data_IF_857946720293
#
_entry.id   IF_857946720293
#
_cell.length_a   1.000
_cell.length_b   1.000
_cell.length_c   1.000
_cell.angle_alpha   90.00
_cell.angle_beta   90.00
_cell.angle_gamma   90.00
#
_symmetry.space_group_name_H-M   'P 1'
#
loop_
_entity.id
_entity.type
_entity.pdbx_description
1 polymer ?
#
# COMPACT_ATOMS: atom_id res chain seq x y z
N UNK A 1 27.36 -12.35 4.42
CA UNK A 1 27.41 -12.69 3.03
C UNK A 1 25.82 -12.96 2.43
N UNK A 2 26.11 -11.78 0.93
CA UNK A 2 24.82 -12.15 0.29
C UNK A 2 24.22 -13.16 0.07
N UNK A 3 22.85 -13.64 0.36
CA UNK A 3 22.14 -15.12 -0.22
C UNK A 3 22.52 -14.60 -1.91
N UNK A 4 23.37 -15.83 -2.98
CA UNK A 4 23.19 -15.37 -3.95
C UNK A 4 21.52 -15.66 -4.35
N UNK A 5 20.76 -16.17 -4.13
CA UNK A 5 19.55 -16.41 -3.88
C UNK A 5 18.78 -15.53 -3.95
N UNK A 6 19.12 -14.29 -3.62
CA UNK A 6 18.34 -12.71 -3.25
C UNK A 6 19.15 -11.66 -4.65
N UNK A 7 18.03 -11.24 -4.81
CA UNK A 7 18.36 -9.95 -5.99
C UNK A 7 19.35 -8.18 -5.05
N UNK A 8 18.84 -8.43 -4.00
CA UNK A 8 19.18 -7.15 -3.01
C UNK A 8 19.48 -7.79 -1.55
N UNK A 9 19.76 -7.16 -0.71
CA UNK A 9 20.21 -7.10 0.64
C UNK A 9 18.94 -7.52 1.30
N UNK A 10 19.37 -8.39 2.25
CA UNK A 10 18.12 -8.83 2.89
C UNK A 10 18.01 -7.70 3.92
N UNK A 11 16.63 -7.65 4.02
CA UNK A 11 15.81 -6.47 5.19
C UNK A 11 15.00 -7.24 6.35
N UNK A 12 15.04 -7.10 7.52
CA UNK A 12 14.35 -7.33 8.48
C UNK A 12 13.21 -6.36 8.52
N UNK A 13 11.97 -6.38 8.41
CA UNK A 13 10.84 -6.10 8.67
C UNK A 13 10.80 -5.67 10.50
N UNK A 14 10.55 -4.41 10.95
CA UNK A 14 10.37 -4.24 12.04
C UNK A 14 9.31 -5.03 13.24
N UNK A 15 8.42 -5.61 12.21
CA UNK A 15 7.05 -6.24 13.12
C UNK A 15 7.56 -8.01 12.59
N UNK A 16 8.65 -8.24 11.81
CA UNK A 16 9.30 -9.34 11.28
C UNK A 16 10.04 -9.97 12.42
N UNK A 17 10.59 -9.52 13.37
CA UNK A 17 11.50 -10.06 14.37
C UNK A 17 10.87 -10.00 15.78
N UNK A 18 10.08 -10.07 15.92
CA UNK A 18 9.26 -10.40 17.22
C UNK A 18 8.30 -12.15 17.13
N UNK A 19 8.79 -12.87 18.21
CA UNK A 19 8.45 -14.22 18.40
C UNK A 19 6.60 -14.08 18.67
N UNK A 20 6.29 -13.58 17.81
CA UNK A 20 4.56 -13.47 17.78
C UNK A 20 4.05 -15.05 17.44
N UNK A 21 2.67 -15.40 18.50
CA UNK A 21 2.27 -15.97 18.11
C UNK A 21 1.38 -15.63 16.33
N UNK A 22 0.80 -16.31 15.55
CA UNK A 22 0.70 -16.55 14.42
C UNK A 22 -0.37 -15.69 13.55
N UNK A 23 -1.65 -15.32 14.61
CA UNK A 23 -2.40 -14.69 14.56
C UNK A 23 -2.18 -13.35 14.41
N UNK A 24 -1.39 -13.20 15.47
CA UNK A 24 -0.79 -11.29 15.56
C UNK A 24 0.55 -11.08 14.65
N UNK A 25 1.08 -12.22 14.37
CA UNK A 25 1.63 -11.82 12.66
C UNK A 25 0.87 -11.54 11.41
N UNK A 26 -0.15 -12.24 11.30
CA UNK A 26 -1.22 -11.98 10.33
C UNK A 26 -1.44 -10.57 10.49
N UNK A 27 -2.00 -10.35 11.09
CA UNK A 27 -2.36 -8.98 11.37
C UNK A 27 -1.78 -7.97 11.62
N UNK A 28 -0.27 -7.95 12.09
CA UNK A 28 0.84 -7.24 12.04
C UNK A 28 1.29 -6.65 10.37
N UNK A 29 1.29 -8.23 9.35
CA UNK A 29 1.62 -8.53 8.08
C UNK A 29 0.24 -7.43 7.08
N UNK A 30 -0.95 -8.00 7.64
CA UNK A 30 -1.75 -6.91 6.57
C UNK A 30 -2.09 -5.59 7.19
N UNK A 31 -1.74 -4.94 8.30
CA UNK A 31 -1.61 -3.77 8.84
C UNK A 31 -0.16 -3.26 8.20
N UNK A 32 0.60 -3.48 7.94
CA UNK A 32 1.88 -3.34 7.25
C UNK A 32 2.18 -2.92 5.63
N UNK A 33 1.02 -3.74 4.81
CA UNK A 33 0.57 -3.78 3.62
C UNK A 33 -0.51 -2.76 3.76
N UNK A 34 -1.42 -2.50 4.43
CA UNK A 34 -2.59 -1.53 4.17
C UNK A 34 -2.05 -0.21 4.60
N UNK A 35 -1.25 -0.30 5.90
CA UNK A 35 -1.23 1.27 6.46
C UNK A 35 0.40 1.63 5.72
N UNK A 36 0.55 2.37 5.01
CA UNK A 36 1.74 3.15 3.87
C UNK A 36 2.90 3.37 5.04
N UNK A 37 2.58 4.18 6.23
CA UNK A 37 3.26 5.13 7.04
C UNK A 37 4.04 4.07 7.73
N UNK A 38 5.37 4.81 8.50
CA UNK A 38 6.20 3.88 9.51
C UNK A 38 6.09 4.90 10.65
N UNK A 39 7.07 4.68 11.98
CA UNK A 39 6.84 5.38 12.52
C UNK A 39 8.38 6.18 12.47
N UNK A 40 9.27 5.17 12.29
CA UNK A 40 10.79 5.69 11.80
C UNK A 40 10.39 6.98 10.79
N UNK A 41 9.90 6.44 9.81
CA UNK A 41 9.41 7.48 8.45
C UNK A 41 8.97 8.68 9.01
N UNK A 42 8.22 8.79 10.04
CA UNK A 42 7.69 9.75 10.61
C UNK A 42 8.67 11.06 11.02
N UNK A 43 9.46 10.81 11.57
CA UNK A 43 10.28 11.57 11.94
C UNK A 43 11.46 12.09 11.15
N UNK A 44 11.43 11.24 9.72
CA UNK A 44 12.38 11.65 8.70
C UNK A 44 11.65 12.44 7.47
N UNK A 45 10.62 12.32 7.36
CA UNK A 45 9.67 13.18 6.60
C UNK A 45 8.34 13.66 6.73
N UNK A 46 8.28 14.62 8.01
CA UNK A 46 6.87 15.10 8.06
C UNK A 46 6.20 15.85 6.76
N UNK A 47 6.78 16.47 6.30
CA UNK A 47 6.26 17.13 5.15
C UNK A 47 5.41 16.01 3.95
N UNK A 48 6.39 15.20 3.28
CA UNK A 48 5.36 14.22 2.69
C UNK A 48 4.33 13.18 3.73
N UNK A 49 4.59 13.00 4.81
CA UNK A 49 3.57 12.70 5.79
C UNK A 49 1.93 13.43 6.18
N UNK A 50 2.77 14.89 5.95
CA UNK A 50 1.16 15.87 5.98
C UNK A 50 0.92 16.02 4.66
N UNK A 51 1.40 15.67 3.25
CA UNK A 51 0.61 15.53 1.96
C UNK A 51 0.36 14.17 1.95
N UNK A 52 0.20 13.09 2.59
CA UNK A 52 -0.32 11.98 2.40
C UNK A 52 -1.36 11.89 3.67
N UNK A 53 -1.38 12.62 4.47
CA UNK A 53 -2.91 12.86 5.34
C UNK A 53 -4.10 13.27 4.51
N UNK A 54 -3.51 14.55 3.72
CA UNK A 54 -4.30 15.35 3.07
C UNK A 54 -4.63 14.48 1.64
N UNK A 55 -4.20 13.53 1.21
CA UNK A 55 -4.42 12.85 0.47
C UNK A 55 -5.30 11.57 0.55
N UNK A 56 -5.38 11.11 1.57
CA UNK A 56 -5.93 10.10 2.53
C UNK A 56 -6.97 10.67 2.86
N UNK A 57 -7.39 12.27 3.25
CA UNK A 57 -9.08 12.73 2.99
C UNK A 57 -9.18 12.80 2.15
N UNK A 58 -8.55 13.81 1.28
CA UNK A 58 -9.09 13.62 -0.23
C UNK A 58 -9.34 12.76 -1.30
N UNK A 59 -9.16 11.23 -0.73
CA UNK A 59 -9.59 9.94 -1.54
C UNK A 59 -10.94 9.04 -1.01
N UNK A 60 -10.77 9.39 0.73
CA UNK A 60 -11.95 9.54 1.68
C UNK A 60 -12.94 10.42 0.69
N UNK A 61 -13.06 11.52 0.58
CA UNK A 61 -14.14 12.24 -0.43
C UNK A 61 -14.40 11.28 -1.32
N UNK A 62 -13.33 11.64 -2.19
CA UNK A 62 -13.36 10.74 -3.65
C UNK A 62 -14.45 9.67 -3.64
N UNK A 63 -14.35 8.87 -3.04
CA UNK A 63 -15.00 7.92 -2.88
C UNK A 63 -16.64 7.67 -2.22
N UNK A 64 -16.61 8.77 -1.20
CA UNK A 64 -18.18 9.65 -0.84
C UNK A 64 -18.69 9.85 -2.23
N UNK A 65 -18.11 10.73 -2.55
CA UNK A 65 -18.48 11.40 -3.82
C UNK A 65 -18.90 10.63 -5.20
N UNK A 66 -18.00 9.27 -5.06
CA UNK A 66 -18.56 8.82 -6.12
C UNK A 66 -19.58 7.69 -5.65
N UNK A 67 -20.04 7.18 -4.87
CA UNK A 67 -21.24 6.65 -4.11
C UNK A 67 -22.63 7.41 -3.92
N UNK A 68 -22.08 8.47 -3.76
CA UNK A 68 -23.05 9.48 -4.16
C UNK A 68 -23.57 9.89 -5.64
N UNK A 69 -23.06 9.27 -6.41
CA UNK A 69 -23.12 10.07 -8.05
C UNK A 69 -22.44 11.07 -8.53
N UNK A 70 -21.41 11.68 -7.78
CA UNK A 70 -21.27 12.96 -7.83
C UNK A 70 -20.21 13.06 -8.69
N UNK A 71 -19.51 12.17 -8.70
CA UNK A 71 -18.21 11.79 -9.72
C UNK A 71 -18.45 11.07 -10.95
N UNK A 72 -18.13 11.07 -11.83
CA UNK A 72 -17.49 10.13 -12.83
C UNK A 72 -16.71 9.41 -12.81
N UNK A 73 -16.80 8.42 -13.24
CA UNK A 73 -16.12 6.82 -13.33
C UNK A 73 -14.21 7.46 -13.22
N UNK A 74 -14.39 8.19 -14.51
CA UNK A 74 -12.87 8.70 -15.20
C UNK A 74 -12.28 9.20 -13.91
N UNK A 75 -12.84 10.46 -13.17
CA UNK A 75 -12.30 10.59 -11.54
C UNK A 75 -11.67 9.94 -10.72
N UNK A 76 -12.90 9.31 -10.51
CA UNK A 76 -12.14 7.81 -9.59
C UNK A 76 -10.68 7.26 -9.85
N UNK A 77 -10.78 6.62 -11.06
CA UNK A 77 -10.10 6.14 -11.53
C UNK A 77 -8.54 7.14 -11.44
N UNK A 78 -8.63 8.58 -11.94
CA UNK A 78 -7.32 9.17 -12.02
C UNK A 78 -7.23 9.70 -10.43
N UNK A 79 -8.15 9.85 -9.37
CA UNK A 79 -7.61 10.01 -8.50
C UNK A 79 -7.12 8.34 -7.23
N UNK A 80 -7.51 7.34 -8.06
CA UNK A 80 -7.08 6.20 -7.35
C UNK A 80 -5.42 6.07 -8.03
N UNK A 81 -5.94 6.41 -8.97
CA UNK A 81 -3.87 6.47 -9.96
C UNK A 81 -3.23 7.24 -9.33
N UNK A 82 -3.42 8.54 -8.85
CA UNK A 82 -2.91 9.35 -8.10
C UNK A 82 -2.38 8.97 -6.61
N UNK A 83 -3.59 7.98 -6.07
CA UNK A 83 -3.28 7.41 -4.51
C UNK A 83 -2.19 6.42 -4.85
N UNK A 84 -2.04 5.57 -5.41
CA UNK A 84 -1.53 4.70 -5.99
C UNK A 84 0.40 4.99 -6.39
N UNK A 85 0.23 6.39 -6.86
CA UNK A 85 1.98 7.22 -6.88
C UNK A 85 2.30 7.45 -5.93
N UNK A 86 1.41 8.49 -4.93
CA UNK A 86 2.20 8.39 -4.12
C UNK A 86 2.63 8.15 -2.67
N UNK A 87 2.08 6.40 -2.30
CA UNK A 87 2.10 5.39 -1.73
C UNK A 87 3.49 4.72 -2.52
N UNK A 88 3.87 4.84 -3.83
CA UNK A 88 4.87 4.74 -3.85
C UNK A 88 6.48 5.22 -3.32
N UNK A 89 6.00 6.74 -3.45
CA UNK A 89 6.86 7.68 -3.13
C UNK A 89 6.82 7.77 -1.39
N UNK A 90 6.07 6.97 -0.68
CA UNK A 90 6.17 7.02 1.28
C UNK A 90 6.64 5.79 1.44
N UNK A 91 6.38 4.84 0.80
CA UNK A 91 6.77 3.21 0.89
C UNK A 91 8.46 3.44 0.77
N UNK A 92 8.85 4.02 -0.70
CA UNK A 92 10.27 4.16 -1.16
C UNK A 92 10.98 5.14 0.64
N UNK A 93 10.44 5.59 0.92
CA UNK A 93 11.15 6.76 2.52
C UNK A 93 10.60 5.89 3.82
N UNK A 94 9.38 5.28 3.78
CA UNK A 94 9.34 4.80 5.16
C UNK A 94 9.58 2.99 5.24
N UNK A 95 9.50 2.52 4.52
CA UNK A 95 9.43 0.96 3.91
C UNK A 95 9.74 0.28 3.11
N UNK A 96 11.16 0.49 2.73
CA UNK A 96 11.70 0.41 1.27
C UNK A 96 12.46 -1.24 1.22
N UNK A 97 11.20 -1.77 1.27
CA UNK A 97 11.53 -3.92 1.40
C UNK A 97 9.95 -3.98 0.67
N UNK A 98 10.75 -5.19 0.12
CA UNK A 98 9.57 -6.31 -0.49
C UNK A 98 9.80 -7.30 0.18
N UNK A 99 8.18 -8.72 0.37
CA UNK A 99 8.97 -10.41 0.49
C UNK A 99 8.82 -10.45 -0.85
N UNK A 100 9.93 -11.34 -0.56
CA UNK A 100 11.03 -12.24 -1.45
C UNK A 100 10.06 -13.24 -1.32
N UNK A 101 10.54 -14.08 -2.53
CA UNK A 101 9.61 -15.82 -2.56
C UNK A 101 8.15 -15.70 -2.55
N UNK A 102 7.72 -16.93 -2.35
CA UNK A 102 6.17 -17.27 -2.25
C UNK A 102 5.56 -15.96 -1.18
N UNK A 103 4.50 -15.59 -1.53
CA UNK A 103 3.48 -14.41 -0.65
C UNK A 103 3.82 -14.94 1.12
N UNK A 104 3.21 -16.59 1.61
CA UNK A 104 3.47 -16.81 2.66
C UNK A 104 4.92 -16.86 3.63
N UNK A 105 6.00 -16.55 2.35
CA UNK A 105 7.01 -17.15 2.95
C UNK A 105 7.57 -15.87 3.97
N UNK A 106 9.01 -15.69 4.76
CA UNK A 106 9.18 -14.83 5.85
C UNK A 106 10.79 -13.94 5.19
N UNK A 107 10.92 -14.00 3.97
CA UNK A 107 12.52 -13.63 3.38
C UNK A 107 11.84 -11.72 3.03
N UNK A 108 12.71 -11.13 3.40
CA UNK A 108 12.49 -9.79 2.39
C UNK A 108 13.64 -8.92 2.23
N UNK A 109 13.41 -8.45 1.56
CA UNK A 109 15.31 -7.74 0.81
C UNK A 109 14.38 -5.94 0.21
N UNK A 110 15.61 -5.38 0.42
CA UNK A 110 15.52 -4.07 -0.32
C UNK A 110 15.25 -3.96 -1.18
N UNK A 111 13.94 -2.47 -1.86
CA UNK A 111 13.09 -2.65 -2.69
C UNK A 111 13.69 -1.58 -3.89
N UNK A 112 13.90 -2.15 -4.96
CA UNK A 112 13.59 -1.30 -6.16
C UNK A 112 12.96 -0.41 -6.18
N UNK A 113 12.77 0.54 -7.28
CA UNK A 113 11.48 1.51 -7.49
C UNK A 113 10.54 -0.05 -8.44
N UNK A 114 11.20 -0.53 -8.87
CA UNK A 114 10.40 -1.52 -9.91
C UNK A 114 9.60 -2.16 -8.93
N UNK A 115 10.20 -2.74 -7.95
CA UNK A 115 9.92 -3.72 -7.29
C UNK A 115 8.59 -2.81 -6.27
N UNK A 116 8.79 -2.05 -6.20
CA UNK A 116 7.46 -0.75 -5.19
C UNK A 116 6.73 -0.64 -5.87
N UNK A 117 6.94 0.07 -7.64
CA UNK A 117 5.86 0.24 -8.76
C UNK A 117 4.94 -1.11 -8.95
N UNK A 118 5.28 -2.08 -9.07
CA UNK A 118 4.81 -3.45 -8.82
C UNK A 118 3.77 -4.02 -7.52
N UNK A 119 4.34 -4.11 -6.41
CA UNK A 119 4.02 -4.16 -5.22
C UNK A 119 2.94 -3.13 -5.03
N UNK A 120 2.43 -1.94 -5.30
CA UNK A 120 1.86 -0.96 -4.84
C UNK A 120 1.19 -1.18 -6.16
N UNK A 121 1.04 -1.19 -6.97
CA UNK A 121 0.62 -0.74 -8.73
C UNK A 121 -1.01 -2.53 -8.61
N UNK A 122 -0.05 -3.68 -8.40
CA UNK A 122 -0.87 -4.49 -8.08
C UNK A 122 -2.01 -4.59 -6.91
N UNK A 123 -1.21 -4.21 -5.54
CA UNK A 123 -2.25 -4.45 -4.59
C UNK A 123 -3.53 -2.97 -4.51
N UNK A 124 -2.94 -2.41 -5.06
CA UNK A 124 -4.11 -0.95 -5.58
C UNK A 124 -4.80 -1.39 -6.09
N UNK A 125 -4.35 -2.07 -7.32
CA UNK A 125 -5.37 -2.62 -8.73
C UNK A 125 -6.61 -3.05 -8.13
N UNK A 126 -5.95 -4.28 -7.24
CA UNK A 126 -6.89 -5.51 -6.88
C UNK A 126 -7.78 -4.62 -5.54
N UNK A 127 -7.69 -3.73 -4.84
CA UNK A 127 -8.60 -2.84 -3.79
C UNK A 127 -9.46 -2.30 -4.25
N UNK A 128 -8.90 -1.57 -5.50
CA UNK A 128 -9.80 -0.47 -6.25
C UNK A 128 -10.58 -1.19 -7.57
N UNK A 129 -10.32 -2.58 -7.71
CA UNK A 129 -11.24 -3.58 -8.35
C UNK A 129 -12.78 -4.16 -7.44
N UNK A 130 -11.68 -4.71 -6.86
CA UNK A 130 -12.86 -5.03 -5.38
C UNK A 130 -13.66 -4.20 -4.77
N UNK A 131 -13.34 -3.03 -4.54
CA UNK A 131 -14.42 -1.31 -4.48
C UNK A 131 -15.02 -1.69 -5.43
N UNK A 132 -14.78 -1.67 -6.57
CA UNK A 132 -15.74 -1.34 -7.69
C UNK A 132 -16.58 -2.34 -7.89
N UNK A 133 -16.47 -3.07 -7.87
CA UNK A 133 -17.30 -4.12 -8.37
C UNK A 133 -18.29 -4.46 -6.46
N UNK A 134 -18.17 -4.52 -5.82
CA UNK A 134 -18.78 -4.11 -4.48
C UNK A 134 -20.07 -2.94 -4.57
N UNK A 135 -19.35 -2.28 -4.95
CA UNK A 135 -20.55 -0.62 -5.08
C UNK A 135 -21.40 -0.50 -6.39
N UNK A 136 -20.25 -1.64 -7.71
CA UNK A 136 -21.68 -1.71 -8.66
C UNK A 136 -22.68 -3.09 -8.38
N UNK A 137 -22.22 -3.76 -7.47
CA UNK A 137 -23.20 -5.10 -7.05
C UNK A 137 -24.37 -4.80 -6.09
N UNK A 138 -23.88 -3.16 -5.41
CA UNK A 138 -25.18 -2.76 -4.35
C UNK A 138 -25.36 -1.70 -5.06
N UNK A 139 -25.68 -1.52 -6.49
CA UNK A 139 -26.39 -0.54 -7.39
C UNK A 139 -25.80 0.90 -7.17
N UNK A 140 -24.61 1.23 -6.14
CA UNK A 140 -24.42 2.86 -5.80
C UNK A 140 -23.62 3.33 -6.66
N UNK A 141 -23.06 2.87 -7.94
CA UNK A 141 -22.24 2.75 -8.84
C UNK A 141 -22.97 2.74 -10.24
N UNK A 142 -23.40 3.87 -11.08
CA UNK A 142 -24.24 3.83 -12.41
C UNK A 142 -22.91 3.75 -13.50
N UNK A 143 -22.73 3.11 -14.62
CA UNK A 143 -22.26 3.07 -15.34
C UNK A 143 -22.39 3.56 -16.71
#
# INVERSE_FOLDING_TARGET
>A
MVDPKMLTEPVQPPYAGDDKGAAARLTAEVWDHLWPWSRSGFQRQRALQGAGLALALAASVVWVLAATGRLEAGAVIGWWFGWSVFEVVVRLGAKPYVKEGPWWGRRYRAASLMDMLCYVGFKNLLIGAALFLALKSLGLLVV
#
